data_IF_183424388307
#
_entry.id   IF_183424388307
#
_cell.length_a   1.000
_cell.length_b   1.000
_cell.length_c   1.000
_cell.angle_alpha   90.00
_cell.angle_beta   90.00
_cell.angle_gamma   90.00
#
_symmetry.space_group_name_H-M   'P 1'
#
loop_
_entity.id
_entity.type
_entity.pdbx_description
1 polymer ?
#
# COMPACT_ATOMS: atom_id res chain seq x y z
N UNK A 1 -14.27 -10.95 -10.18
CA UNK A 1 -13.74 -10.43 -8.50
C UNK A 1 -13.26 -8.94 -8.49
N UNK A 2 -13.79 -8.42 -7.66
CA UNK A 2 -13.11 -7.06 -7.49
C UNK A 2 -11.92 -7.08 -6.99
N UNK A 3 -10.57 -6.61 -7.30
CA UNK A 3 -9.43 -6.32 -6.77
C UNK A 3 -9.07 -5.36 -6.32
N UNK A 4 -7.84 -5.22 -5.46
CA UNK A 4 -6.90 -3.70 -5.31
C UNK A 4 -6.75 -2.96 -6.58
N UNK A 5 -6.98 -3.87 -7.80
CA UNK A 5 -5.88 -2.94 -9.14
C UNK A 5 -7.48 -1.82 -9.85
N UNK A 6 -8.78 -2.40 -9.47
CA UNK A 6 -9.85 -2.06 -9.84
C UNK A 6 -10.29 -0.67 -9.03
N UNK A 7 -9.83 -0.37 -7.95
CA UNK A 7 -10.08 0.51 -7.20
C UNK A 7 -9.10 1.96 -7.20
N UNK A 8 -9.84 3.41 -7.06
CA UNK A 8 -8.69 4.48 -6.81
C UNK A 8 -7.98 4.17 -5.64
N UNK A 9 -6.73 4.31 -6.29
CA UNK A 9 -5.09 4.02 -5.57
C UNK A 9 -5.64 4.75 -3.68
N UNK A 10 -6.03 6.20 -3.92
CA UNK A 10 -5.65 6.67 -2.89
C UNK A 10 -7.34 6.19 -1.69
N UNK A 11 -8.36 6.40 -2.79
CA UNK A 11 -9.63 6.13 -1.47
C UNK A 11 -9.01 4.47 -1.06
N UNK A 12 -8.74 3.80 -1.58
CA UNK A 12 -8.28 2.31 -1.26
C UNK A 12 -7.41 2.50 0.56
N UNK A 13 -6.74 3.04 0.01
CA UNK A 13 -5.29 3.94 0.86
C UNK A 13 -5.60 4.55 2.14
N UNK A 14 -6.37 5.16 1.98
CA UNK A 14 -7.31 5.96 3.43
C UNK A 14 -8.30 5.03 3.92
N UNK A 15 -9.05 4.10 3.08
CA UNK A 15 -10.17 2.83 3.97
C UNK A 15 -9.36 2.18 4.26
N UNK A 16 -8.26 1.31 3.87
CA UNK A 16 -6.86 0.18 4.60
C UNK A 16 -6.97 1.20 6.23
N UNK A 17 -6.56 2.48 5.65
CA UNK A 17 -5.49 2.72 6.34
C UNK A 17 -6.42 3.39 8.14
N UNK A 18 -7.67 3.04 7.79
CA UNK A 18 -8.82 3.50 8.91
C UNK A 18 -8.69 1.90 9.38
N UNK A 19 -8.84 1.19 8.54
CA UNK A 19 -8.91 -0.38 9.13
C UNK A 19 -7.95 -0.53 10.02
N UNK A 20 -6.18 -0.22 9.55
CA UNK A 20 -5.35 -0.56 10.48
C UNK A 20 -5.06 -0.02 11.45
N UNK A 21 -5.78 1.25 11.41
CA UNK A 21 -5.55 1.74 13.36
C UNK A 21 -6.71 1.39 14.26
N UNK A 22 -8.25 0.75 13.53
CA UNK A 22 -8.70 0.49 14.13
C UNK A 22 -8.08 -0.93 14.77
N UNK A 23 -7.95 -1.71 13.87
CA UNK A 23 -7.95 -3.89 13.86
C UNK A 23 -6.51 -4.25 14.20
N UNK A 24 -5.41 -2.88 13.87
CA UNK A 24 -4.23 -3.91 14.29
C UNK A 24 -3.57 -2.98 14.96
N UNK A 25 -3.24 -3.50 16.31
CA UNK A 25 -2.65 -3.26 17.74
C UNK A 25 -1.24 -3.38 17.63
N UNK A 26 -0.62 -3.88 16.49
CA UNK A 26 0.37 -4.35 16.59
C UNK A 26 1.47 -3.14 15.46
N UNK A 27 0.78 -2.60 14.82
CA UNK A 27 0.95 -1.27 13.84
C UNK A 27 0.79 0.31 14.62
N UNK A 28 2.32 0.28 15.04
CA UNK A 28 2.10 1.82 16.52
C UNK A 28 3.39 1.98 15.62
N UNK A 29 3.16 3.92 15.18
CA UNK A 29 3.96 4.74 15.08
C UNK A 29 5.22 4.42 15.95
N UNK A 30 6.53 4.63 15.44
CA UNK A 30 7.38 4.66 16.33
C UNK A 30 7.59 6.20 16.85
N UNK A 31 8.24 6.23 18.15
CA UNK A 31 8.66 7.47 18.61
C UNK A 31 9.04 8.28 17.75
N UNK A 32 10.24 8.50 17.31
CA UNK A 32 10.74 9.39 16.47
C UNK A 32 9.68 9.58 14.90
N UNK A 33 8.89 8.63 14.48
CA UNK A 33 7.91 9.10 13.28
C UNK A 33 7.24 10.73 13.54
N UNK A 34 7.18 11.26 14.43
CA UNK A 34 6.32 12.39 15.09
C UNK A 34 7.10 13.81 14.89
N UNK A 35 8.81 13.04 14.33
CA UNK A 35 9.72 14.27 14.55
C UNK A 35 10.51 14.12 13.46
N UNK A 36 10.69 12.98 12.76
CA UNK A 36 11.57 12.90 11.79
C UNK A 36 10.80 13.23 10.32
N UNK A 37 11.19 13.52 8.98
CA UNK A 37 11.30 13.12 8.02
C UNK A 37 10.86 11.80 7.19
N UNK A 38 10.30 11.69 6.17
CA UNK A 38 10.16 10.72 5.70
C UNK A 38 11.30 10.08 4.97
N UNK A 39 12.00 11.04 4.46
CA UNK A 39 13.55 11.08 3.26
C UNK A 39 14.34 12.08 3.08
N UNK A 40 14.73 11.95 2.83
CA UNK A 40 16.14 12.80 2.49
C UNK A 40 15.85 13.78 1.07
N UNK A 41 14.94 13.49 0.51
CA UNK A 41 13.97 14.48 -0.78
C UNK A 41 13.34 15.52 -0.20
N UNK A 42 12.98 14.78 1.17
CA UNK A 42 11.40 15.89 2.16
C UNK A 42 12.36 17.08 2.99
N UNK A 43 11.65 18.19 3.04
CA UNK A 43 12.36 19.37 3.52
C UNK A 43 11.25 19.30 5.46
N UNK A 44 10.17 19.09 5.14
CA UNK A 44 9.84 19.23 6.48
C UNK A 44 8.88 17.66 6.84
N UNK A 45 8.63 17.54 7.99
CA UNK A 45 7.79 16.53 8.27
C UNK A 45 6.66 15.89 7.83
N UNK A 46 5.56 15.03 7.84
CA UNK A 46 4.18 14.98 7.53
C UNK A 46 3.56 16.04 8.26
N UNK A 47 2.67 16.42 7.61
CA UNK A 47 1.55 17.57 8.46
C UNK A 47 0.69 16.47 9.04
N UNK A 48 -0.04 15.21 8.38
CA UNK A 48 -1.11 14.70 8.46
C UNK A 48 -0.21 13.45 10.03
N UNK A 49 -0.99 13.22 11.11
CA UNK A 49 -0.66 12.48 12.32
C UNK A 49 -0.59 10.92 11.90
N UNK A 50 -1.53 10.81 11.26
CA UNK A 50 -1.85 9.17 10.88
C UNK A 50 -1.27 8.64 9.76
N UNK A 51 0.11 9.60 9.48
CA UNK A 51 0.96 8.94 8.84
C UNK A 51 1.20 7.98 8.40
N UNK A 52 1.96 7.52 9.42
CA UNK A 52 2.46 6.28 9.31
C UNK A 52 1.34 4.84 8.69
N UNK A 53 0.03 5.16 9.34
CA UNK A 53 -0.92 4.12 8.61
C UNK A 53 -1.16 4.18 7.27
N UNK A 54 -1.32 5.40 6.75
CA UNK A 54 -0.92 5.62 5.42
C UNK A 54 -0.21 5.26 5.01
N UNK A 55 1.39 5.37 5.55
CA UNK A 55 2.53 4.19 4.94
C UNK A 55 2.45 2.70 4.78
N UNK A 56 1.99 2.82 5.56
CA UNK A 56 1.84 0.85 5.75
C UNK A 56 0.63 0.43 4.84
N UNK A 57 -0.48 0.90 4.73
CA UNK A 57 -1.66 0.44 3.48
C UNK A 57 -1.23 1.02 2.56
N UNK A 58 -0.35 1.98 2.16
CA UNK A 58 0.43 1.85 0.74
C UNK A 58 1.54 1.09 0.19
N UNK A 59 2.15 0.58 1.35
CA UNK A 59 3.18 -0.33 1.12
C UNK A 59 2.30 -1.84 1.26
N UNK A 60 1.43 -1.87 1.42
CA UNK A 60 0.61 -3.56 1.41
C UNK A 60 0.23 -3.26 0.20
N UNK A 61 -0.11 -2.54 -0.41
CA UNK A 61 -1.13 -2.46 -1.77
C UNK A 61 0.36 -2.48 -2.93
N UNK A 62 1.34 -1.73 -2.82
CA UNK A 62 2.93 -2.13 -3.67
C UNK A 62 3.03 -3.66 -3.16
N UNK A 63 3.65 -3.89 -2.61
CA UNK A 63 3.75 -5.40 -2.64
C UNK A 63 2.60 -5.99 -2.76
N UNK A 64 1.20 -5.89 -2.83
CA UNK A 64 0.52 -6.92 -3.32
C UNK A 64 0.24 -6.69 -5.56
N UNK A 65 0.74 -5.25 -5.35
CA UNK A 65 0.80 -5.00 -7.35
C UNK A 65 2.27 -5.80 -7.79
N UNK A 66 3.03 -6.02 -6.73
CA UNK A 66 4.44 -5.71 -7.52
C UNK A 66 5.12 -7.10 -7.40
N UNK A 67 4.51 -7.97 -6.85
CA UNK A 67 5.19 -9.49 -6.43
C UNK A 67 5.74 -9.33 -5.55
N UNK A 68 7.27 -10.10 -5.41
CA UNK A 68 8.10 -9.91 -4.41
C UNK A 68 8.88 -8.83 -3.89
N UNK A 69 8.99 -8.10 -3.43
CA UNK A 69 9.17 -6.61 -3.49
C UNK A 69 10.41 -6.65 -2.55
N UNK A 70 12.21 -6.41 -2.57
CA UNK A 70 13.02 -5.33 -1.66
C UNK A 70 12.55 -3.89 -0.99
N UNK A 71 13.41 -3.74 -0.12
CA UNK A 71 13.66 -2.67 0.59
C UNK A 71 14.22 -1.73 -0.62
N UNK A 72 15.06 -2.03 -1.23
CA UNK A 72 15.89 -1.14 -2.92
C UNK A 72 14.79 -0.60 -3.50
N UNK A 73 13.99 -1.92 -3.90
CA UNK A 73 13.29 -1.25 -4.95
C UNK A 73 12.16 -0.21 -4.44
N UNK A 74 11.64 -0.32 -3.35
CA UNK A 74 10.46 0.19 -2.48
C UNK A 74 11.54 2.43 -1.96
N UNK A 75 12.34 1.70 -1.77
CA UNK A 75 13.45 3.53 -1.38
C UNK A 75 13.25 4.08 -2.81
N UNK A 76 13.48 3.22 -4.28
CA UNK A 76 13.68 4.05 -5.53
C UNK A 76 11.92 4.55 -5.19
N UNK A 77 11.08 3.29 -5.46
CA UNK A 77 9.57 4.26 -5.17
C UNK A 77 9.18 4.96 -4.71
N UNK A 78 9.70 5.36 -3.19
CA UNK A 78 9.48 6.20 -2.40
C UNK A 78 10.22 7.69 -2.55
N UNK A 79 11.00 7.29 -3.54
CA UNK A 79 12.12 8.54 -3.69
C UNK A 79 11.65 9.34 -4.57
N UNK A 80 12.78 10.43 -4.37
CA UNK A 80 12.22 12.02 -5.83
C UNK A 80 12.95 12.88 -6.10
N UNK A 81 12.65 13.76 -6.60
CA UNK A 81 13.52 15.21 -7.13
C UNK A 81 13.74 15.76 -5.83
N UNK A 82 15.31 15.84 -5.90
CA UNK A 82 15.75 16.70 -4.21
C UNK A 82 15.15 18.65 -4.92
N UNK A 83 14.99 18.83 -4.03
CA UNK A 83 15.10 20.75 -4.05
C UNK A 83 16.08 21.08 -3.32
N UNK A 84 17.40 21.08 -3.99
CA UNK A 84 18.73 21.93 -4.15
C UNK A 84 18.32 23.33 -4.55
N UNK A 85 18.43 24.18 -3.80
CA UNK A 85 18.30 25.64 -4.07
C UNK A 85 19.82 25.96 -5.30
N UNK A 86 20.55 25.90 -4.85
CA UNK A 86 22.07 26.28 -5.42
C UNK A 86 22.71 24.82 -6.70
N UNK A 87 22.36 23.78 -6.40
CA UNK A 87 22.81 22.79 -7.41
C UNK A 87 21.78 22.04 -7.96
N UNK A 88 21.98 21.60 -9.55
CA UNK A 88 20.80 20.84 -9.85
C UNK A 88 20.23 20.15 -8.96
N UNK A 89 19.12 19.85 -9.39
CA UNK A 89 17.92 18.84 -9.08
C UNK A 89 18.32 17.72 -9.65
N UNK A 90 18.51 16.52 -8.58
CA UNK A 90 18.82 14.91 -9.10
C UNK A 90 17.72 14.54 -8.36
N UNK A 91 17.56 12.66 -8.70
CA UNK A 91 16.97 11.85 -8.39
C UNK A 91 17.71 11.39 -6.43
N UNK A 92 16.95 11.65 -5.77
CA UNK A 92 17.53 10.57 -4.35
C UNK A 92 16.70 9.67 -4.36
N UNK A 93 16.83 8.43 -3.97
CA UNK A 93 16.42 7.75 -3.03
C UNK A 93 15.66 7.76 -1.52
N UNK A 94 14.86 7.27 -1.13
CA UNK A 94 14.01 7.48 0.19
C UNK A 94 14.87 6.99 1.48
N UNK A 95 14.29 7.01 2.46
CA UNK A 95 15.19 6.83 3.81
C UNK A 95 14.62 5.45 4.12
N UNK A 96 15.58 4.73 4.10
CA UNK A 96 15.11 3.23 4.78
C UNK A 96 14.39 2.75 5.95
N UNK A 97 14.50 3.68 6.92
CA UNK A 97 13.82 3.51 7.99
C UNK A 97 12.37 3.38 8.35
N UNK A 98 11.72 4.34 7.64
CA UNK A 98 10.15 4.59 7.38
C UNK A 98 9.44 2.91 6.71
N UNK A 99 10.08 2.76 5.83
CA UNK A 99 9.97 1.49 4.92
C UNK A 99 9.82 0.23 5.63
N UNK A 100 11.50 -0.28 6.44
CA UNK A 100 11.77 -1.11 6.81
C UNK A 100 10.73 -1.46 8.01
N UNK A 101 10.59 -0.32 8.86
CA UNK A 101 9.76 -0.62 10.15
C UNK A 101 8.40 -1.28 10.08
N UNK A 102 7.77 -0.37 9.36
CA UNK A 102 6.49 -0.19 8.57
C UNK A 102 6.75 -1.78 8.49
N UNK A 103 6.98 -2.54 7.16
CA UNK A 103 7.20 -3.56 6.72
C UNK A 103 7.42 -4.61 8.02
N UNK A 104 8.18 -4.29 8.58
CA UNK A 104 8.36 -5.18 10.21
C UNK A 104 7.10 -5.48 10.87
N UNK A 105 6.30 -4.34 10.62
CA UNK A 105 5.13 -4.33 11.79
C UNK A 105 4.05 -5.15 10.99
N UNK A 106 4.29 -4.72 10.10
CA UNK A 106 3.08 -5.71 8.83
C UNK A 106 3.33 -7.35 8.43
N UNK A 107 4.41 -7.63 8.71
CA UNK A 107 5.05 -9.12 8.84
C UNK A 107 4.89 -9.15 10.24
N UNK A 108 5.00 -8.73 11.61
CA UNK A 108 4.37 -9.25 12.72
C UNK A 108 2.72 -9.80 12.61
N UNK A 109 2.04 -8.46 12.03
CA UNK A 109 0.71 -8.69 12.23
C UNK A 109 0.11 -9.45 10.92
N UNK A 110 1.12 -10.05 10.64
CA UNK A 110 0.64 -11.82 9.45
C UNK A 110 0.07 -11.36 8.20
N UNK A 111 0.16 -10.12 7.43
CA UNK A 111 -0.27 -9.56 6.36
C UNK A 111 0.88 -9.70 5.32
N UNK A 112 2.15 -9.53 5.53
CA UNK A 112 3.02 -9.54 4.54
C UNK A 112 4.32 -11.21 5.16
N UNK A 113 4.34 -11.69 4.36
CA UNK A 113 5.68 -12.86 4.48
C UNK A 113 6.88 -12.58 4.24
N UNK A 114 8.02 -13.04 4.57
CA UNK A 114 9.27 -12.98 3.84
C UNK A 114 10.03 -14.19 3.34
N UNK A 115 10.34 -13.69 2.14
CA UNK A 115 11.00 -14.74 0.85
C UNK A 115 11.80 -14.37 0.44
N UNK A 116 12.69 -15.40 0.25
CA UNK A 116 14.31 -15.12 -0.61
C UNK A 116 14.61 -14.03 -0.99
N UNK A 117 13.25 -13.94 -1.93
CA UNK A 117 13.47 -13.02 -3.23
C UNK A 117 13.14 -11.19 -2.12
N UNK A 118 12.34 -11.50 -1.57
CA UNK A 118 11.52 -10.60 -0.85
C UNK A 118 10.92 -10.61 -0.02
N UNK A 119 9.76 -9.67 -0.28
CA UNK A 119 8.45 -9.86 0.67
C UNK A 119 7.00 -9.61 -0.19
N UNK A 120 6.60 -10.65 -0.12
CA UNK A 120 4.87 -11.28 -0.27
C UNK A 120 3.98 -11.28 0.65
N UNK A 121 2.65 -10.69 -0.43
CA UNK A 121 1.34 -10.52 0.31
C UNK A 121 0.93 -12.01 1.12
N UNK A 122 0.96 -12.21 2.58
CA UNK A 122 0.70 -13.67 2.40
C UNK A 122 -1.64 -13.63 2.23
N UNK A 123 -2.06 -14.82 2.17
CA UNK A 123 -3.25 -14.70 1.71
C UNK A 123 -4.47 -14.27 2.71
N UNK A 124 -4.02 -13.94 3.86
CA UNK A 124 -4.54 -13.18 4.63
C UNK A 124 -4.60 -11.52 4.67
N UNK A 125 -3.20 -11.40 4.10
CA UNK A 125 -3.32 -9.89 3.58
C UNK A 125 -3.85 -9.67 2.32
N UNK A 126 -3.79 -10.77 1.21
CA UNK A 126 -4.72 -10.47 0.34
C UNK A 126 -6.26 -10.43 0.74
N UNK A 127 -6.81 -11.02 1.43
CA UNK A 127 -8.33 -11.27 1.44
C UNK A 127 -8.42 -10.02 2.15
N UNK A 128 -8.02 -9.63 2.77
CA UNK A 128 -8.10 -8.03 3.96
C UNK A 128 -8.46 -7.26 2.30
N UNK A 129 -7.62 -7.03 1.92
CA UNK A 129 -7.36 -6.02 0.57
C UNK A 129 -8.02 -6.08 -0.50
N UNK A 130 -8.70 -7.04 -0.36
CA UNK A 130 -9.97 -7.48 -1.79
C UNK A 130 -11.39 -7.14 -0.98
N UNK A 131 -11.49 -7.68 0.48
CA UNK A 131 -12.56 -7.18 1.16
C UNK A 131 -12.94 -5.13 0.79
N UNK A 132 -11.45 -4.74 1.37
CA UNK A 132 -11.67 -3.45 1.59
C UNK A 132 -12.04 -2.95 0.32
N UNK A 133 -11.24 -3.37 -1.17
CA UNK A 133 -11.38 -3.42 -2.33
C UNK A 133 -12.91 -3.61 -2.57
N UNK A 134 -14.11 -4.15 -2.47
CA UNK A 134 -14.90 -4.50 -2.99
C UNK A 134 -16.08 -3.49 -2.10
N UNK A 135 -15.54 -3.54 -0.53
CA UNK A 135 -16.50 -2.38 0.14
C UNK A 135 -16.21 -0.82 -0.58
N UNK A 136 -15.30 -0.02 -0.99
CA UNK A 136 -14.63 0.83 -1.16
C UNK A 136 -15.13 1.23 -2.78
N UNK A 137 -15.35 -0.25 -3.80
CA UNK A 137 -15.97 0.05 -5.18
C UNK A 137 -17.37 -0.12 -5.05
N UNK A 138 -17.76 -0.94 -3.98
CA UNK A 138 -19.75 -0.28 -3.94
C UNK A 138 -19.82 1.04 -3.78
N UNK A 139 -19.11 1.84 -2.93
CA UNK A 139 -19.44 3.09 -2.31
C UNK A 139 -19.46 3.84 -3.55
N UNK A 140 -18.41 3.66 -4.31
CA UNK A 140 -18.14 4.29 -5.72
C UNK A 140 -18.98 4.00 -6.52
N UNK A 141 -19.86 2.32 -6.95
CA UNK A 141 -20.97 2.36 -7.48
C UNK A 141 -22.02 3.38 -7.42
N UNK A 142 -22.30 3.48 -5.86
CA UNK A 142 -23.16 4.55 -5.63
C UNK A 142 -22.88 5.79 -6.11
N UNK A 143 -22.11 6.72 -5.99
CA UNK A 143 -21.65 7.87 -6.35
C UNK A 143 -21.62 7.59 -7.79
N UNK A 144 -21.09 7.08 -8.60
CA UNK A 144 -21.30 6.30 -10.46
C UNK A 144 -21.73 5.51 -10.71
N UNK A 145 -23.12 5.19 -10.79
CA UNK A 145 -23.83 3.78 -11.57
C UNK A 145 -22.88 3.46 -12.64
N UNK A 146 -22.68 4.38 -13.18
CA UNK A 146 -21.92 3.68 -14.80
C UNK A 146 -20.52 2.60 -14.72
N UNK A 147 -20.34 2.62 -13.32
CA UNK A 147 -19.19 1.49 -12.42
C UNK A 147 -19.73 0.17 -12.24
N UNK A 148 -21.23 -0.13 -12.11
CA UNK A 148 -22.31 -1.34 -12.18
C UNK A 148 -22.03 -2.46 -13.26
N UNK A 149 -21.32 -2.15 -14.11
CA UNK A 149 -20.70 -2.97 -15.06
C UNK A 149 -19.29 -3.62 -15.12
N UNK A 150 -18.45 -3.33 -13.87
CA UNK A 150 -18.00 -3.59 -13.27
C UNK A 150 -17.64 -4.55 -12.51
N UNK A 151 -18.85 -4.45 -11.63
CA UNK A 151 -19.32 -6.06 -10.78
C UNK A 151 -19.39 -6.82 -11.44
N UNK A 152 -19.95 -6.99 -11.92
CA UNK A 152 -20.94 -8.59 -13.01
C UNK A 152 -19.87 -8.99 -13.87
N UNK A 153 -18.68 -8.98 -14.03
CA UNK A 153 -18.27 -9.62 -14.66
C UNK A 153 -17.41 -11.15 -13.96
N UNK A 154 -18.50 -12.18 -14.46
CA UNK A 154 -17.74 -13.74 -14.27
C UNK A 154 -16.81 -13.88 -15.06
N UNK A 155 -15.54 -14.31 -14.62
CA UNK A 155 -14.61 -15.31 -15.69
C UNK A 155 -15.20 -15.96 -16.36
N UNK A 156 -15.26 -16.43 -17.34
CA UNK A 156 -15.78 -17.09 -18.66
C UNK A 156 -15.06 -18.51 -17.48
N UNK A 157 -15.22 -19.44 -17.03
CA UNK A 157 -15.08 -20.83 -16.90
C UNK A 157 -14.23 -21.01 -18.42
N UNK A 158 -12.80 -21.57 -18.68
CA UNK A 158 -12.47 -22.28 -19.78
C UNK A 158 -13.24 -23.43 -19.83
N UNK A 159 -13.78 -23.76 -21.01
CA UNK A 159 -15.11 -25.07 -20.83
C UNK A 159 -14.26 -26.60 -20.38
N UNK A 160 -15.22 -27.25 -19.66
CA UNK A 160 -15.02 -28.42 -19.64
C UNK A 160 -14.43 -29.14 -21.31
N UNK A 161 -13.07 -29.49 -20.75
CA UNK A 161 -12.40 -30.14 -22.34
C UNK A 161 -12.93 -31.46 -22.44
N UNK A 162 -13.99 -32.22 -22.87
CA UNK A 162 -14.45 -33.05 -23.15
C UNK A 162 -13.69 -33.71 -24.65
N UNK A 163 -12.64 -34.44 -23.75
CA UNK A 163 -11.83 -35.85 -24.31
C UNK A 163 -11.39 -36.55 -23.41
#
# INVERSE_FOLDING_TARGET
>A
MVDARLVPARLLIEEVAKYLKENVSEIKPPEWSLYAKTGPTRERPPDDPDWWYKRCAALLRKVYLNGPVGLERLRTAYGGRTKNTVKRKHFKKSGGSSIRKALQQLESAGLIAKTPKGRVVTPKGKSLLDKIALETFKKLVQERPELEKYLAKPQASPAPQSQ
#
